data_IF_394374331918
#
_entry.id   IF_394374331918
#
_cell.length_a   1.000
_cell.length_b   1.000
_cell.length_c   1.000
_cell.angle_alpha   90.00
_cell.angle_beta   90.00
_cell.angle_gamma   90.00
#
_symmetry.space_group_name_H-M   'P 1'
#
loop_
_entity.id
_entity.type
_entity.pdbx_description
1 polymer ?
#
# COMPACT_ATOMS: atom_id res chain seq x y z
N UNK A 1 10.43 4.37 -0.01
CA UNK A 1 9.46 4.58 0.00
C UNK A 1 8.45 4.57 -1.11
N UNK A 2 7.36 3.93 -0.33
CA UNK A 2 6.49 3.19 -2.04
C UNK A 2 4.93 4.22 -1.19
N UNK A 3 4.55 5.32 -2.00
CA UNK A 3 3.03 5.99 -1.70
C UNK A 3 2.10 5.80 -2.42
N UNK A 4 0.95 4.89 -2.04
CA UNK A 4 0.35 4.54 -2.81
C UNK A 4 -1.44 4.84 -2.17
N UNK A 5 -2.14 4.92 -3.41
CA UNK A 5 -3.76 5.57 -3.22
C UNK A 5 -4.24 3.96 -4.30
N UNK A 6 -5.39 3.27 -3.78
CA UNK A 6 -6.12 1.87 -4.12
C UNK A 6 -7.46 2.39 -3.77
N UNK A 7 -8.43 1.36 -4.58
CA UNK A 7 -9.09 0.96 -4.42
C UNK A 7 -9.37 0.64 -2.77
N UNK A 8 -10.51 0.35 -2.38
CA UNK A 8 -10.65 0.26 -0.23
C UNK A 8 -10.37 -1.11 0.07
N UNK A 9 -9.33 -1.30 0.42
CA UNK A 9 -8.65 -2.73 0.87
C UNK A 9 -8.80 -2.47 2.46
N UNK A 10 -9.45 -3.14 2.96
CA UNK A 10 -9.83 -2.85 4.73
C UNK A 10 -8.60 -4.01 5.14
N UNK A 11 -8.18 -5.03 4.23
CA UNK A 11 -7.01 -5.71 4.70
C UNK A 11 -5.75 -5.77 5.15
N UNK A 12 -5.21 -4.11 4.39
CA UNK A 12 -4.16 -3.86 4.41
C UNK A 12 -4.49 -2.73 5.23
N UNK A 13 -3.46 -3.26 6.71
CA UNK A 13 -3.16 -2.50 8.22
C UNK A 13 -1.31 -2.26 7.67
N UNK A 14 -1.14 -1.65 8.57
CA UNK A 14 0.76 -1.48 9.20
C UNK A 14 0.87 -3.09 9.27
N UNK A 15 2.22 -2.80 9.01
CA UNK A 15 3.06 -4.08 9.08
C UNK A 15 2.46 -5.43 8.10
N UNK A 16 2.06 -5.11 7.04
CA UNK A 16 0.92 -5.96 6.44
C UNK A 16 1.91 -5.98 4.98
N UNK A 17 2.62 -7.29 4.45
CA UNK A 17 3.66 -7.32 3.64
C UNK A 17 2.95 -7.35 2.56
N UNK A 18 3.63 -6.91 1.59
CA UNK A 18 3.07 -6.15 -0.17
C UNK A 18 3.91 -6.59 -1.02
N UNK A 19 3.26 -6.63 -2.41
CA UNK A 19 4.18 -7.33 -3.33
C UNK A 19 3.64 -6.64 -4.74
N UNK A 20 4.56 -5.35 -5.58
CA UNK A 20 4.06 -4.86 -6.52
C UNK A 20 4.19 -5.62 -7.80
N UNK A 21 3.44 -6.26 -8.46
CA UNK A 21 3.39 -6.80 -9.75
C UNK A 21 3.68 -5.56 -10.85
N UNK A 22 3.95 -6.15 -11.67
CA UNK A 22 4.16 -5.44 -13.28
C UNK A 22 5.67 -4.12 -13.21
N UNK A 23 5.49 -3.45 -12.36
CA UNK A 23 6.32 -2.34 -11.83
C UNK A 23 7.80 -3.02 -11.69
N UNK A 24 8.99 -2.41 -12.80
CA UNK A 24 9.59 -2.59 -12.38
C UNK A 24 10.58 -1.63 -10.81
N UNK A 25 11.06 -2.13 -9.76
CA UNK A 25 11.46 -1.63 -8.63
C UNK A 25 13.15 -1.73 -8.70
N UNK A 26 13.65 -1.00 -7.95
CA UNK A 26 15.17 -1.49 -7.76
C UNK A 26 15.14 -2.74 -6.67
N UNK A 27 13.83 -2.81 -6.24
CA UNK A 27 13.82 -3.74 -4.82
C UNK A 27 13.55 -5.16 -5.20
N UNK A 28 13.47 -5.74 -5.86
CA UNK A 28 12.33 -6.39 -6.43
C UNK A 28 10.74 -6.71 -5.49
N UNK A 29 10.14 -5.39 -5.54
CA UNK A 29 9.04 -5.32 -5.44
C UNK A 29 8.12 -5.61 -4.11
N UNK A 30 8.93 -5.83 -3.11
CA UNK A 30 8.50 -6.01 -1.63
C UNK A 30 8.62 -5.16 -0.68
N UNK A 31 7.54 -4.78 0.34
CA UNK A 31 7.37 -4.25 1.17
C UNK A 31 6.61 -4.16 2.37
N UNK A 32 6.86 -3.80 3.12
CA UNK A 32 6.37 -3.40 4.59
C UNK A 32 5.28 -2.32 4.55
N UNK A 33 3.94 -1.91 4.76
CA UNK A 33 3.47 -0.91 5.16
C UNK A 33 3.26 -0.52 6.46
N UNK A 34 3.73 0.71 6.45
CA UNK A 34 3.72 1.73 7.72
C UNK A 34 2.78 2.69 8.39
N UNK A 35 1.78 2.97 7.46
CA UNK A 35 0.62 3.97 7.99
C UNK A 35 -0.42 3.42 6.56
N UNK A 36 -1.40 3.37 7.04
CA UNK A 36 -2.74 3.28 6.15
C UNK A 36 -3.85 4.01 6.91
N UNK A 37 -4.32 4.74 5.92
CA UNK A 37 -5.54 5.86 5.97
C UNK A 37 -7.00 5.30 5.05
N UNK A 38 -7.73 4.87 5.43
CA UNK A 38 -9.19 4.18 5.19
C UNK A 38 -10.20 5.49 5.02
N UNK A 39 -10.44 5.62 3.80
CA UNK A 39 -11.92 6.79 3.81
C UNK A 39 -12.60 6.72 2.78
N UNK A 40 -13.77 7.53 2.81
CA UNK A 40 -14.70 6.99 2.13
C UNK A 40 -14.41 8.75 1.52
N UNK A 41 -14.40 8.63 -0.24
CA UNK A 41 -14.36 9.12 -1.23
C UNK A 41 -15.41 9.41 -2.21
N UNK A 42 -16.44 10.40 -2.54
CA UNK A 42 -16.99 10.42 -4.05
C UNK A 42 -17.70 8.95 -3.93
N UNK A 43 -18.34 8.52 -2.39
CA UNK A 43 -19.41 7.25 -2.23
C UNK A 43 -18.36 5.88 -2.57
N UNK A 44 -17.02 6.25 -2.58
CA UNK A 44 -16.56 4.99 -2.62
C UNK A 44 -15.33 4.33 -1.31
N UNK A 45 -14.88 3.42 -1.02
CA UNK A 45 -13.71 3.44 -0.38
C UNK A 45 -12.56 3.46 -0.71
N UNK A 46 -11.90 4.31 -0.23
CA UNK A 46 -10.41 4.80 -0.56
C UNK A 46 -9.47 3.87 -0.05
N UNK A 47 -8.33 3.48 0.04
CA UNK A 47 -6.81 3.36 0.78
C UNK A 47 -6.08 3.81 0.55
N UNK A 48 -5.41 4.69 1.43
CA UNK A 48 -4.27 4.89 0.83
C UNK A 48 -3.07 4.82 1.91
N UNK A 49 -1.68 4.52 1.39
CA UNK A 49 -0.66 3.77 2.42
C UNK A 49 0.64 4.16 1.71
N UNK A 50 1.62 4.51 3.14
CA UNK A 50 2.50 4.20 3.01
C UNK A 50 3.35 2.49 3.21
N UNK A 51 4.56 2.45 2.46
CA UNK A 51 5.50 0.99 2.75
C UNK A 51 6.72 1.58 2.31
N UNK A 52 7.59 0.62 3.54
CA UNK A 52 8.91 0.64 3.15
C UNK A 52 9.06 -0.55 2.74
N UNK A 53 10.71 -0.72 2.17
CA UNK A 53 11.52 -2.26 1.53
C UNK A 53 11.56 -3.02 2.42
N UNK A 54 11.21 -4.18 2.41
CA UNK A 54 11.66 -5.29 3.09
C UNK A 54 13.10 -5.59 2.69
N UNK A 55 13.97 -5.13 3.36
CA UNK A 55 15.61 -5.69 3.69
C UNK A 55 15.31 -7.46 3.46
#
# INVERSE_FOLDING_TARGET
>A
MLDAIIEGRPDIIAETPITTIGIKTPTGGKWIVQSVDHTVDGGGFVTTFTAEQKV
#
